data_IF_297224542079
#
_entry.id   IF_297224542079
#
_cell.length_a   1.000
_cell.length_b   1.000
_cell.length_c   1.000
_cell.angle_alpha   90.00
_cell.angle_beta   90.00
_cell.angle_gamma   90.00
#
_symmetry.space_group_name_H-M   'P 1'
#
loop_
_entity.id
_entity.type
_entity.pdbx_description
1 polymer ?
#
# COMPACT_ATOMS: atom_id res chain seq x y z
N UNK A 1 -15.77 -17.11 13.47
CA UNK A 1 -14.68 -15.46 13.53
C UNK A 1 -15.26 -14.54 14.18
N UNK A 2 -15.19 -14.28 15.67
CA UNK A 2 -14.73 -12.73 15.96
C UNK A 2 -14.46 -11.64 15.74
N UNK A 3 -15.45 -10.98 15.52
CA UNK A 3 -15.53 -9.40 14.88
C UNK A 3 -14.21 -9.04 15.36
N UNK A 4 -13.34 -9.28 16.49
CA UNK A 4 -12.18 -8.43 16.79
C UNK A 4 -11.20 -8.94 15.89
N UNK A 5 -11.04 -10.62 15.37
CA UNK A 5 -10.41 -11.40 14.56
C UNK A 5 -9.86 -10.51 13.16
N UNK A 6 -11.31 -10.01 12.56
CA UNK A 6 -10.94 -9.16 11.27
C UNK A 6 -10.70 -7.92 12.08
N UNK A 7 -10.59 -7.44 12.78
CA UNK A 7 -10.18 -5.94 12.99
C UNK A 7 -8.95 -5.90 13.49
N UNK A 8 -8.36 -6.83 13.77
CA UNK A 8 -6.95 -6.98 14.07
C UNK A 8 -6.27 -7.45 12.43
N UNK A 9 -6.53 -7.92 11.93
CA UNK A 9 -5.96 -7.93 10.51
C UNK A 9 -6.53 -7.13 9.55
N UNK A 10 -7.18 -6.51 9.49
CA UNK A 10 -7.52 -5.18 8.85
C UNK A 10 -6.50 -3.84 9.38
N UNK A 11 -5.87 -3.63 10.66
CA UNK A 11 -4.63 -3.03 11.18
C UNK A 11 -3.65 -3.64 10.87
N UNK A 12 -3.52 -4.79 11.47
CA UNK A 12 -1.97 -5.04 10.37
C UNK A 12 -2.00 -4.87 9.08
N UNK A 13 -3.15 -5.33 8.03
CA UNK A 13 -2.79 -4.87 7.15
C UNK A 13 -2.82 -3.29 6.59
N UNK A 14 -3.37 -2.34 7.39
CA UNK A 14 -3.35 -0.95 7.37
C UNK A 14 -2.09 -0.40 7.66
N UNK A 15 -1.67 -1.08 9.24
CA UNK A 15 -0.27 -0.66 9.13
C UNK A 15 0.80 -1.53 7.74
N UNK A 16 0.75 -2.04 7.10
CA UNK A 16 1.35 -2.65 6.02
C UNK A 16 1.35 -2.10 4.84
N UNK A 17 0.31 -0.85 4.79
CA UNK A 17 0.21 0.20 3.48
C UNK A 17 0.69 1.36 4.03
N UNK A 18 0.76 1.89 5.18
CA UNK A 18 0.79 3.10 5.72
C UNK A 18 2.56 3.19 5.29
N UNK A 19 3.04 2.37 5.98
CA UNK A 19 4.58 2.43 6.11
C UNK A 19 5.38 2.05 4.30
N UNK A 20 5.26 1.59 3.38
CA UNK A 20 5.50 1.90 2.51
C UNK A 20 4.97 3.17 1.73
N UNK A 21 3.75 3.36 1.68
CA UNK A 21 3.51 4.76 1.32
C UNK A 21 4.47 5.93 1.82
N UNK A 22 4.46 6.52 3.03
CA UNK A 22 5.55 7.19 4.20
C UNK A 22 6.57 7.11 3.23
N UNK A 23 7.80 5.80 2.65
CA UNK A 23 8.86 5.70 2.54
C UNK A 23 8.61 6.62 0.85
N UNK A 24 7.39 6.43 -0.12
CA UNK A 24 6.94 6.46 -1.52
C UNK A 24 7.19 8.05 -1.10
N UNK A 25 6.89 8.39 -0.35
CA UNK A 25 6.74 10.18 0.11
C UNK A 25 7.58 10.89 0.08
N UNK A 26 8.36 10.35 1.07
CA UNK A 26 10.09 10.76 1.39
C UNK A 26 10.75 10.67 0.33
N UNK A 27 10.66 10.18 -0.65
CA UNK A 27 11.53 9.20 -1.73
C UNK A 27 11.00 10.66 -2.88
N UNK A 28 9.50 10.93 -2.96
CA UNK A 28 9.21 11.80 -3.98
C UNK A 28 9.45 13.52 -3.92
N UNK A 29 9.62 13.51 -2.09
CA UNK A 29 9.93 14.47 -1.74
C UNK A 29 11.68 15.08 -1.78
N UNK A 30 12.36 14.36 -1.64
CA UNK A 30 13.61 13.77 -1.84
C UNK A 30 14.04 14.31 -3.36
N UNK A 31 13.67 13.84 -4.10
CA UNK A 31 14.03 13.57 -5.46
C UNK A 31 13.41 15.35 -6.01
N UNK A 32 12.39 15.59 -5.26
CA UNK A 32 11.77 17.00 -5.79
C UNK A 32 12.56 18.40 -4.94
N UNK A 33 13.43 17.81 -3.74
CA UNK A 33 14.22 19.00 -3.44
C UNK A 33 15.91 19.08 -4.04
N UNK A 34 16.20 17.52 -4.76
CA UNK A 34 17.35 17.39 -5.48
C UNK A 34 17.52 18.34 -6.30
N UNK A 35 16.02 18.92 -6.87
CA UNK A 35 16.70 19.51 -8.72
C UNK A 35 16.97 18.76 -9.72
N UNK A 36 17.14 17.53 -9.41
CA UNK A 36 17.94 17.26 -10.34
C UNK A 36 17.18 16.23 -11.20
N UNK A 37 16.76 16.61 -12.44
CA UNK A 37 15.69 15.67 -13.08
C UNK A 37 15.83 14.20 -13.11
N UNK A 38 17.16 13.74 -13.51
CA UNK A 38 17.44 12.44 -12.90
C UNK A 38 16.52 11.55 -11.85
N UNK A 39 17.30 12.61 -10.69
CA UNK A 39 16.94 11.88 -9.42
C UNK A 39 15.22 12.09 -9.09
N UNK A 40 14.36 12.84 -9.63
CA UNK A 40 13.15 12.78 -9.83
C UNK A 40 12.48 11.52 -10.47
N UNK A 41 13.05 11.43 -11.85
CA UNK A 41 12.87 9.86 -12.31
C UNK A 41 12.95 8.93 -11.60
N UNK A 42 14.05 8.91 -11.54
CA UNK A 42 14.36 7.43 -10.47
C UNK A 42 13.21 7.16 -8.89
N UNK A 43 13.26 8.42 -8.71
CA UNK A 43 12.03 8.43 -7.58
C UNK A 43 10.64 8.04 -7.64
N UNK A 44 10.33 8.33 -8.94
CA UNK A 44 8.65 8.36 -9.79
C UNK A 44 9.08 7.25 -10.21
N UNK A 45 10.00 6.41 -10.91
CA UNK A 45 10.38 5.09 -10.94
C UNK A 45 9.95 4.11 -9.85
N UNK A 46 10.58 4.29 -8.84
CA UNK A 46 10.40 3.85 -7.70
C UNK A 46 9.04 3.64 -6.99
N UNK A 47 8.30 4.83 -6.96
CA UNK A 47 7.21 5.41 -6.73
C UNK A 47 5.87 4.29 -7.32
N UNK A 48 6.15 4.38 -8.87
CA UNK A 48 5.20 3.41 -9.32
C UNK A 48 5.27 1.96 -9.58
N UNK A 49 6.23 1.55 -9.12
CA UNK A 49 6.68 0.05 -8.52
C UNK A 49 5.93 0.09 -7.06
N UNK A 50 6.43 0.60 -6.25
CA UNK A 50 5.62 0.45 -4.97
C UNK A 50 4.06 0.26 -4.61
N UNK A 51 3.77 1.44 -5.73
CA UNK A 51 2.25 1.36 -6.06
C UNK A 51 1.96 0.50 -6.51
N UNK A 52 2.28 -0.57 -7.56
CA UNK A 52 1.78 -2.16 -8.06
C UNK A 52 2.22 -2.89 -7.11
N UNK A 53 2.54 -2.56 -6.31
CA UNK A 53 2.96 -4.01 -5.24
C UNK A 53 1.90 -3.67 -3.72
N UNK A 54 1.38 -2.26 -4.04
CA UNK A 54 0.16 -1.89 -2.75
C UNK A 54 -1.28 -1.96 -3.24
N UNK A 55 -0.83 -2.64 -4.95
CA UNK A 55 -2.75 -2.50 -5.45
C UNK A 55 -2.66 -3.98 -5.55
N UNK A 56 -1.67 -4.54 -5.54
CA UNK A 56 -1.53 -6.59 -5.69
C UNK A 56 -1.92 -7.02 -4.02
N UNK A 57 -2.05 -5.83 -3.10
CA UNK A 57 -2.40 -6.21 -1.58
C UNK A 57 -3.66 -5.80 -1.58
N UNK A 58 -3.94 -4.60 -2.18
CA UNK A 58 -5.72 -4.14 -2.16
C UNK A 58 -5.89 -5.45 -2.82
N UNK A 59 -5.56 -5.81 -3.85
CA UNK A 59 -6.46 -6.60 -4.95
C UNK A 59 -6.91 -7.98 -4.05
N UNK A 60 -5.77 -8.50 -3.09
CA UNK A 60 -5.95 -9.67 -2.58
C UNK A 60 -6.85 -9.48 -1.02
N UNK A 61 -7.04 -8.35 -0.41
CA UNK A 61 -7.75 -7.86 0.21
C UNK A 61 -9.62 -7.80 -0.38
N UNK A 62 -9.13 -7.22 -1.50
CA UNK A 62 -11.10 -7.07 -2.43
C UNK A 62 -11.20 -8.88 -2.43
N UNK A 63 -10.49 -9.66 -2.84
CA UNK A 63 -10.73 -11.38 -2.41
C UNK A 63 -11.24 -11.87 -1.30
N UNK A 64 -10.40 -11.48 -0.15
CA UNK A 64 -11.02 -11.88 1.25
C UNK A 64 -12.38 -11.04 1.44
N UNK A 65 -12.59 -9.97 1.37
CA UNK A 65 -14.07 -9.59 1.46
C UNK A 65 -15.15 -10.59 0.85
N UNK A 66 -14.41 -9.93 -0.52
CA UNK A 66 -15.59 -11.13 -1.02
C UNK A 66 -15.91 -12.38 -0.89
N UNK A 67 -14.89 -13.48 -0.14
CA UNK A 67 -15.00 -14.64 0.27
C UNK A 67 -15.00 -14.56 1.55
N UNK A 68 -15.81 -13.61 2.67
CA UNK A 68 -16.45 -13.56 3.33
C UNK A 68 -17.91 -13.28 2.87
N UNK A 69 -18.27 -12.19 2.24
CA UNK A 69 -19.88 -11.84 1.86
C UNK A 69 -19.97 -12.81 1.00
N UNK A 70 -19.48 -14.16 -0.17
CA UNK A 70 -19.95 -15.22 -0.27
C UNK A 70 -20.33 -16.14 0.68
N UNK A 71 -19.59 -15.99 1.86
CA UNK A 71 -19.95 -17.28 3.01
C UNK A 71 -21.33 -17.00 4.04
N UNK A 72 -21.77 -16.06 3.60
CA UNK A 72 -23.01 -15.33 3.96
C UNK A 72 -23.06 -15.95 5.49
N UNK A 73 -22.27 -14.46 6.55
CA UNK A 73 -22.39 -14.21 7.51
C UNK A 73 -23.43 -12.99 7.65
#
# INVERSE_FOLDING_TARGET
MSSDSLAEQIDCLLHGFCQPLTVLQCRLALGELSGEPGEMRAAIGAALSECARLNEKVDAMREMLQTVERRGW
#
